data_IF_776241923889
#
_entry.id   IF_776241923889
#
_cell.length_a   1.000
_cell.length_b   1.000
_cell.length_c   1.000
_cell.angle_alpha   90.00
_cell.angle_beta   90.00
_cell.angle_gamma   90.00
#
_symmetry.space_group_name_H-M   'P 1'
#
loop_
_entity.id
_entity.type
_entity.pdbx_description
1 polymer ?
#
# COMPACT_ATOMS: atom_id res chain seq x y z
N UNK A 1 -20.74 -21.91 -1.03
CA UNK A 1 -20.56 -22.01 -2.18
C UNK A 1 -21.95 -21.75 -2.89
N UNK A 2 -22.79 -20.85 -2.83
CA UNK A 2 -24.21 -20.97 -3.74
C UNK A 2 -24.49 -21.34 -5.21
N UNK A 3 -24.69 -22.06 -5.27
CA UNK A 3 -25.11 -23.10 -6.31
C UNK A 3 -26.36 -22.19 -7.25
N UNK A 4 -25.98 -20.96 -7.87
CA UNK A 4 -26.91 -20.57 -8.47
C UNK A 4 -27.29 -21.26 -9.38
N UNK A 5 -28.15 -21.42 -9.50
CA UNK A 5 -29.10 -22.24 -10.55
C UNK A 5 -29.13 -21.83 -12.14
N UNK A 6 -28.56 -22.22 -12.99
CA UNK A 6 -28.82 -21.55 -14.02
C UNK A 6 -29.93 -21.54 -14.74
N UNK A 7 -30.58 -22.41 -14.36
CA UNK A 7 -32.16 -22.59 -15.06
C UNK A 7 -33.35 -21.05 -14.44
N UNK A 8 -32.35 -20.63 -13.28
CA UNK A 8 -33.22 -19.63 -12.50
C UNK A 8 -32.85 -18.34 -13.27
N UNK A 9 -32.25 -18.37 -13.47
CA UNK A 9 -31.01 -17.08 -14.03
C UNK A 9 -31.33 -17.38 -15.96
N UNK A 10 -31.83 -18.03 -16.67
CA UNK A 10 -32.95 -18.45 -18.32
C UNK A 10 -33.90 -17.60 -17.82
N UNK A 11 -35.00 -17.79 -16.86
CA UNK A 11 -36.14 -18.11 -16.41
C UNK A 11 -36.16 -16.31 -16.12
N UNK A 12 -35.33 -15.75 -15.58
CA UNK A 12 -35.84 -14.53 -15.24
C UNK A 12 -35.05 -13.77 -16.41
N UNK A 13 -34.11 -14.29 -17.31
CA UNK A 13 -33.86 -12.87 -18.47
C UNK A 13 -35.07 -13.53 -19.86
N UNK A 14 -35.75 -14.34 -19.60
CA UNK A 14 -36.65 -14.32 -20.73
C UNK A 14 -38.24 -13.68 -20.20
N UNK A 15 -38.48 -13.57 -18.95
CA UNK A 15 -39.54 -12.85 -18.37
C UNK A 15 -39.54 -11.55 -18.65
N UNK A 16 -38.00 -11.06 -18.03
CA UNK A 16 -37.72 -9.71 -18.45
C UNK A 16 -37.69 -9.50 -20.08
N UNK A 17 -37.56 -9.99 -21.18
CA UNK A 17 -37.37 -9.80 -22.29
C UNK A 17 -38.90 -9.80 -22.98
N UNK A 18 -40.00 -10.55 -22.57
CA UNK A 18 -41.29 -10.53 -22.15
C UNK A 18 -42.09 -9.31 -21.89
N UNK A 19 -41.80 -8.88 -21.01
CA UNK A 19 -41.86 -7.68 -20.23
C UNK A 19 -41.63 -6.48 -20.93
N UNK A 20 -40.30 -6.32 -21.30
CA UNK A 20 -39.61 -5.23 -22.06
C UNK A 20 -40.85 -5.37 -23.68
N UNK A 21 -40.40 -6.00 -24.15
CA UNK A 21 -41.26 -6.27 -25.56
C UNK A 21 -42.76 -5.34 -25.43
N UNK A 22 -43.69 -5.64 -24.30
CA UNK A 22 -44.76 -5.38 -23.89
C UNK A 22 -44.39 -3.95 -23.86
N UNK A 23 -44.02 -3.52 -23.15
CA UNK A 23 -44.03 -2.35 -22.55
C UNK A 23 -43.38 -1.48 -23.78
N UNK A 24 -42.59 -1.98 -24.80
CA UNK A 24 -42.48 -1.09 -26.21
C UNK A 24 -43.56 -1.33 -26.84
N UNK A 25 -44.37 -2.61 -27.06
CA UNK A 25 -45.53 -2.30 -27.55
C UNK A 25 -46.85 -1.46 -27.43
N UNK A 26 -46.61 -1.00 -26.26
CA UNK A 26 -47.50 0.07 -25.46
C UNK A 26 -46.80 1.66 -25.67
N UNK A 27 -45.74 1.83 -26.40
CA UNK A 27 -45.38 2.99 -26.90
C UNK A 27 -44.52 3.37 -26.17
N UNK A 28 -43.80 2.79 -24.35
CA UNK A 28 -42.93 3.12 -24.09
C UNK A 28 -41.43 2.76 -23.99
N UNK A 29 -40.59 3.33 -25.12
CA UNK A 29 -39.29 2.74 -25.67
C UNK A 29 -39.18 1.73 -26.88
N UNK A 30 -37.72 1.70 -26.65
CA UNK A 30 -37.39 0.77 -27.57
C UNK A 30 -36.79 -0.52 -27.35
N UNK A 31 -37.41 -1.71 -27.93
CA UNK A 31 -36.71 -3.21 -27.53
C UNK A 31 -35.46 -2.94 -28.49
N UNK A 32 -34.35 -3.54 -27.75
CA UNK A 32 -33.22 -3.49 -28.64
C UNK A 32 -33.27 -4.99 -29.07
N UNK A 33 -32.81 -4.83 -30.37
CA UNK A 33 -33.20 -6.06 -31.47
C UNK A 33 -32.15 -7.15 -30.93
N UNK A 34 -32.74 -8.56 -31.13
CA UNK A 34 -31.89 -9.73 -30.70
C UNK A 34 -30.54 -9.44 -30.85
N UNK A 35 -30.16 -9.02 -32.18
CA UNK A 35 -28.65 -8.56 -32.68
C UNK A 35 -27.48 -7.88 -31.50
N UNK A 36 -28.33 -6.52 -31.33
CA UNK A 36 -27.36 -5.81 -30.49
C UNK A 36 -28.13 -6.16 -28.98
N UNK A 37 -29.04 -7.29 -28.64
CA UNK A 37 -28.57 -7.33 -27.08
C UNK A 37 -27.75 -8.93 -27.15
N UNK A 38 -27.61 -9.57 -28.07
CA UNK A 38 -26.18 -10.66 -28.50
C UNK A 38 -24.95 -9.67 -28.44
N UNK A 39 -24.88 -8.89 -28.99
CA UNK A 39 -23.65 -8.13 -29.36
C UNK A 39 -23.26 -6.99 -27.63
N UNK A 40 -24.21 -7.28 -27.24
CA UNK A 40 -23.79 -6.23 -25.88
C UNK A 40 -23.24 -7.23 -25.18
N UNK A 41 -24.27 -8.12 -25.01
CA UNK A 41 -23.83 -9.74 -24.07
C UNK A 41 -22.12 -10.05 -24.52
N UNK A 42 -21.87 -10.67 -25.67
CA UNK A 42 -21.09 -11.06 -26.29
C UNK A 42 -19.84 -9.90 -25.66
N UNK A 43 -20.12 -8.20 -25.92
CA UNK A 43 -18.98 -7.35 -25.54
C UNK A 43 -18.76 -7.27 -23.37
N UNK A 44 -19.96 -7.66 -23.08
CA UNK A 44 -19.97 -7.73 -21.60
C UNK A 44 -18.76 -8.44 -20.98
N UNK A 45 -19.19 -10.11 -21.27
CA UNK A 45 -18.50 -10.93 -21.28
C UNK A 45 -16.73 -11.29 -21.31
N UNK A 46 -16.90 -10.59 -22.67
CA UNK A 46 -15.54 -10.19 -23.03
C UNK A 46 -14.54 -9.34 -22.30
N UNK A 47 -15.73 -7.96 -21.86
CA UNK A 47 -14.88 -6.82 -20.59
C UNK A 47 -14.84 -7.65 -19.40
N UNK A 48 -15.47 -8.45 -18.64
CA UNK A 48 -15.79 -9.26 -17.09
C UNK A 48 -14.16 -10.13 -17.57
N UNK A 49 -14.26 -11.20 -18.50
CA UNK A 49 -13.45 -11.94 -18.50
C UNK A 49 -12.19 -11.15 -18.37
N UNK A 50 -11.74 -10.30 -19.59
CA UNK A 50 -10.59 -9.30 -19.52
C UNK A 50 -10.01 -8.22 -18.16
N UNK A 51 -11.58 -7.98 -17.39
CA UNK A 51 -11.31 -8.19 -16.05
C UNK A 51 -11.07 -8.98 -14.84
N UNK A 52 -11.04 -9.79 -15.24
CA UNK A 52 -10.90 -11.22 -14.38
C UNK A 52 -9.66 -10.90 -14.33
N UNK A 53 -9.17 -11.34 -15.85
CA UNK A 53 -7.91 -11.64 -16.15
C UNK A 53 -6.64 -10.66 -15.34
N UNK A 54 -7.04 -9.68 -15.80
CA UNK A 54 -6.48 -8.35 -14.93
C UNK A 54 -6.33 -8.67 -13.71
N UNK A 55 -7.02 -8.90 -12.96
CA UNK A 55 -7.36 -9.32 -11.77
C UNK A 55 -6.48 -10.43 -11.16
N UNK A 56 -6.43 -11.24 -12.42
CA UNK A 56 -5.47 -12.53 -11.83
C UNK A 56 -4.30 -12.57 -11.91
N UNK A 57 -4.03 -11.61 -13.34
CA UNK A 57 -2.22 -11.43 -13.57
C UNK A 57 -1.67 -10.08 -12.20
N UNK A 58 -2.79 -9.43 -12.01
CA UNK A 58 -1.89 -8.16 -10.99
C UNK A 58 -1.86 -8.81 -9.74
N UNK A 59 -2.92 -9.85 -9.43
CA UNK A 59 -2.76 -10.81 -7.86
C UNK A 59 -1.08 -11.58 -8.01
N UNK A 60 -0.85 -12.23 -9.18
CA UNK A 60 0.51 -13.18 -9.05
C UNK A 60 1.59 -11.82 -9.17
N UNK A 61 1.44 -10.93 -10.35
CA UNK A 61 2.48 -10.06 -9.87
C UNK A 61 2.47 -9.60 -8.37
N UNK A 62 2.03 -8.86 -8.31
CA UNK A 62 1.60 -9.11 -6.71
C UNK A 62 2.21 -9.38 -6.28
N UNK A 63 2.42 -10.97 -6.05
CA UNK A 63 2.78 -11.70 -4.81
C UNK A 63 4.26 -11.75 -5.31
N UNK A 64 4.85 -12.35 -6.07
CA UNK A 64 5.91 -12.01 -7.39
C UNK A 64 6.94 -10.68 -6.57
N UNK A 65 6.46 -9.36 -6.88
CA UNK A 65 6.98 -8.29 -6.18
C UNK A 65 7.02 -8.10 -4.65
N UNK A 66 5.81 -8.44 -4.26
CA UNK A 66 5.84 -7.81 -2.52
C UNK A 66 6.44 -8.71 -1.73
N UNK A 67 6.58 -10.11 -2.07
CA UNK A 67 7.28 -11.01 -1.05
C UNK A 67 8.83 -10.89 -1.28
N UNK A 68 9.69 -10.72 -2.34
CA UNK A 68 11.01 -10.73 -2.18
C UNK A 68 11.47 -9.20 -1.27
N UNK A 69 10.32 -8.39 -1.72
CA UNK A 69 10.37 -6.55 -1.55
C UNK A 69 10.06 -6.77 0.52
N UNK A 70 9.29 -7.44 1.03
CA UNK A 70 8.71 -7.45 1.95
C UNK A 70 9.94 -8.32 2.83
N UNK A 71 10.91 -9.11 2.34
CA UNK A 71 11.79 -9.53 2.81
C UNK A 71 12.90 -8.69 2.94
N UNK A 72 13.15 -7.85 2.01
CA UNK A 72 14.09 -6.72 2.41
C UNK A 72 14.20 -5.64 3.04
N UNK A 73 12.61 -5.47 3.34
CA UNK A 73 12.38 -4.45 4.26
C UNK A 73 12.58 -4.62 5.99
N UNK A 74 11.68 -6.72 5.83
CA UNK A 74 12.52 -6.75 7.32
C UNK A 74 13.69 -6.66 7.67
N UNK A 75 14.93 -6.96 6.28
CA UNK A 75 16.06 -7.21 6.99
C UNK A 75 16.58 -6.04 7.27
N UNK A 76 16.23 -4.49 6.67
CA UNK A 76 16.69 -3.46 6.60
C UNK A 76 16.07 -2.93 8.09
N UNK A 77 14.81 -2.89 8.43
CA UNK A 77 14.24 -2.87 9.44
C UNK A 77 15.12 -3.64 10.74
N UNK A 78 15.27 -4.87 10.88
CA UNK A 78 16.37 -5.15 11.50
C UNK A 78 17.83 -4.96 11.45
N UNK A 79 18.75 -4.43 10.77
CA UNK A 79 19.39 -3.73 11.01
C UNK A 79 19.77 -2.62 11.69
N UNK A 80 18.52 -1.75 11.33
CA UNK A 80 18.35 -0.32 11.50
C UNK A 80 18.28 -0.64 13.28
N UNK A 81 17.52 -1.51 13.79
CA UNK A 81 17.34 -1.88 14.98
C UNK A 81 18.25 -2.08 15.83
N UNK A 82 19.75 -2.60 14.88
CA UNK A 82 20.88 -3.04 15.84
C UNK A 82 21.60 -1.83 16.13
N UNK A 83 21.68 -1.16 14.55
CA UNK A 83 22.36 0.14 14.63
C UNK A 83 21.57 1.15 15.89
N UNK A 84 20.18 1.42 15.95
CA UNK A 84 19.87 1.97 16.55
C UNK A 84 20.19 1.69 18.33
N UNK A 85 20.10 0.62 18.69
CA UNK A 85 20.81 -0.11 20.14
C UNK A 85 21.82 0.20 20.07
N UNK A 86 22.99 0.21 19.26
CA UNK A 86 24.29 0.35 19.36
C UNK A 86 24.49 1.69 19.65
N UNK A 87 23.96 2.89 19.03
CA UNK A 87 24.28 3.63 19.22
C UNK A 87 23.34 4.51 20.18
N UNK A 88 22.70 4.28 20.32
CA UNK A 88 21.88 4.62 21.65
C UNK A 88 23.01 4.47 22.82
N UNK A 89 24.04 4.03 23.19
CA UNK A 89 25.43 4.22 23.93
C UNK A 89 26.31 5.75 23.22
N UNK A 90 26.16 6.64 22.04
CA UNK A 90 26.66 7.75 21.89
C UNK A 90 25.52 8.40 22.53
N UNK A 91 24.49 8.22 23.18
CA UNK A 91 23.63 9.39 23.73
C UNK A 91 24.61 10.27 25.13
N UNK A 92 25.14 9.36 26.02
CA UNK A 92 25.84 10.06 27.09
C UNK A 92 27.08 10.88 26.66
N UNK A 93 27.39 10.68 25.14
CA UNK A 93 28.46 11.28 24.79
C UNK A 93 27.80 12.92 23.88
N UNK A 94 26.76 12.71 23.26
CA UNK A 94 25.81 13.64 22.89
C UNK A 94 25.47 14.59 23.81
N UNK A 95 25.29 14.05 25.47
CA UNK A 95 25.02 14.84 26.24
C UNK A 95 26.18 15.56 26.91
N UNK A 96 27.24 14.82 26.43
CA UNK A 96 28.46 15.84 27.27
C UNK A 96 28.90 16.47 26.26
N UNK A 97 28.80 16.51 25.01
CA UNK A 97 29.00 17.47 23.93
C UNK A 97 28.21 18.53 24.05
N UNK A 98 26.68 18.51 24.28
CA UNK A 98 26.06 19.16 24.34
C UNK A 98 26.49 20.35 25.85
N UNK A 99 26.41 19.91 26.65
CA UNK A 99 27.22 20.11 27.67
C UNK A 99 28.70 21.56 27.89
N UNK A 100 29.28 20.59 27.35
CA UNK A 100 30.63 21.67 26.41
C UNK A 100 30.02 22.90 25.18
N UNK A 101 28.83 22.44 24.66
CA UNK A 101 28.61 23.43 23.52
C UNK A 101 27.55 24.49 24.77
N UNK A 102 27.15 24.24 25.43
CA UNK A 102 26.27 24.95 26.45
C UNK A 102 27.09 26.07 27.45
N UNK A 103 28.87 25.58 27.64
CA UNK A 103 29.97 26.36 28.23
C UNK A 103 30.45 27.29 27.57
N UNK A 104 30.38 26.65 26.40
CA UNK A 104 31.47 27.49 25.03
C UNK A 104 30.59 28.68 25.31
N UNK A 105 28.93 28.68 24.79
CA UNK A 105 27.88 29.58 24.14
C UNK A 105 28.17 30.61 25.57
N UNK A 106 27.80 29.79 27.07
CA UNK A 106 28.04 30.96 28.07
C UNK A 106 29.54 32.19 28.11
N UNK A 107 29.88 31.23 27.47
CA UNK A 107 31.70 31.75 27.72
C UNK A 107 31.68 32.99 26.70
N UNK A 108 30.66 33.03 25.76
CA UNK A 108 30.38 34.36 24.78
C UNK A 108 31.00 34.08 23.20
N UNK A 109 31.02 32.79 23.19
CA UNK A 109 31.40 32.10 21.86
C UNK A 109 29.94 31.78 21.18
N UNK A 110 29.70 32.52 19.53
CA UNK A 110 28.77 32.38 19.22
C UNK A 110 28.41 30.75 18.77
N UNK A 111 27.19 30.74 18.89
CA UNK A 111 26.58 29.36 18.06
C UNK A 111 27.08 28.93 16.66
N UNK A 112 27.39 29.39 15.66
CA UNK A 112 28.04 28.93 14.49
C UNK A 112 29.38 28.28 14.71
N UNK A 113 30.11 28.58 15.75
CA UNK A 113 31.41 28.91 15.58
C UNK A 113 31.49 27.41 17.08
N UNK A 114 30.76 26.87 17.32
CA UNK A 114 30.62 25.52 18.32
C UNK A 114 30.83 24.45 17.31
N UNK A 115 32.02 24.26 17.31
CA UNK A 115 32.49 22.49 16.36
C UNK A 115 31.96 21.59 17.17
N UNK A 116 31.78 21.25 18.76
CA UNK A 116 31.20 20.40 19.68
C UNK A 116 29.42 20.02 19.18
N UNK A 117 28.65 21.53 19.05
CA UNK A 117 27.54 21.57 18.83
C UNK A 117 26.93 20.72 17.94
N UNK A 118 27.85 20.39 16.62
CA UNK A 118 27.26 19.71 15.57
C UNK A 118 27.43 18.16 15.97
N UNK A 119 28.29 17.57 16.48
CA UNK A 119 28.59 16.43 17.38
C UNK A 119 27.51 15.57 17.99
N UNK A 120 26.83 16.89 18.76
CA UNK A 120 25.92 16.39 19.81
C UNK A 120 24.41 16.60 19.19
N UNK A 121 24.02 16.88 18.12
CA UNK A 121 23.34 17.03 17.92
C UNK A 121 23.28 15.66 17.05
N UNK A 122 24.67 15.27 16.40
CA UNK A 122 24.27 14.28 15.72
C UNK A 122 24.48 12.75 16.55
N UNK A 123 24.44 12.95 17.51
CA UNK A 123 24.96 11.59 18.94
C UNK A 123 23.47 11.50 19.42
N UNK A 124 22.87 12.93 20.02
CA UNK A 124 21.27 12.61 19.96
C UNK A 124 20.53 12.53 18.86
N UNK A 125 20.62 12.65 17.84
CA UNK A 125 19.54 12.91 17.11
C UNK A 125 19.81 10.96 16.36
N UNK A 126 20.78 10.70 15.89
CA UNK A 126 20.74 9.83 15.12
C UNK A 126 20.14 8.11 15.57
N UNK A 127 20.35 7.85 16.90
CA UNK A 127 19.20 6.57 17.56
C UNK A 127 18.07 6.64 17.77
N UNK A 128 17.26 8.19 17.38
CA UNK A 128 16.51 8.41 16.98
C UNK A 128 15.65 8.30 15.67
N UNK A 129 16.34 8.89 14.53
CA UNK A 129 16.49 8.15 13.03
C UNK A 129 16.60 7.02 12.98
N UNK A 130 17.30 6.63 13.14
CA UNK A 130 17.48 4.84 13.00
C UNK A 130 16.43 4.14 13.57
N UNK A 131 15.88 4.28 14.40
CA UNK A 131 14.34 3.66 15.36
C UNK A 131 13.45 4.23 14.17
N UNK A 132 13.18 5.37 13.40
CA UNK A 132 12.10 5.93 13.06
C UNK A 132 12.22 4.75 11.67
N UNK A 133 13.51 4.98 11.19
CA UNK A 133 13.63 4.06 10.31
C UNK A 133 13.31 2.39 10.39
N UNK A 134 13.60 2.20 11.16
CA UNK A 134 13.62 0.60 11.52
C UNK A 134 11.87 0.23 11.60
N UNK A 135 11.18 1.24 12.14
CA UNK A 135 9.63 1.62 12.17
C UNK A 135 9.09 1.40 11.19
N UNK A 136 9.35 2.47 10.43
CA UNK A 136 8.63 2.62 8.91
C UNK A 136 9.10 1.35 8.10
N UNK A 137 10.20 1.03 7.92
CA UNK A 137 10.78 -0.25 7.29
C UNK A 137 9.77 -1.87 7.93
N UNK A 138 9.43 -1.78 9.23
CA UNK A 138 8.42 -3.13 9.66
C UNK A 138 7.12 -2.77 9.09
N UNK A 139 6.64 -1.62 9.07
CA UNK A 139 5.59 -0.83 8.94
C UNK A 139 4.83 -1.10 7.23
N UNK A 140 6.11 -1.10 6.49
CA UNK A 140 5.92 -1.34 5.13
C UNK A 140 6.31 -3.03 4.20
N UNK A 141 6.97 -3.33 5.43
CA UNK A 141 6.96 -5.16 6.01
C UNK A 141 5.66 -5.29 5.87
N UNK A 142 5.14 -5.21 6.75
CA UNK A 142 3.76 -5.75 7.23
C UNK A 142 2.62 -5.39 6.42
N UNK A 143 2.73 -3.99 5.67
CA UNK A 143 1.97 -3.41 4.50
C UNK A 143 1.92 -4.65 3.44
N UNK A 144 3.42 -5.08 2.83
CA UNK A 144 3.94 -5.66 1.81
C UNK A 144 2.96 -7.45 2.02
N UNK A 145 3.20 -7.45 3.17
CA UNK A 145 2.91 -9.24 3.59
C UNK A 145 1.60 -9.45 3.71
N UNK A 146 1.03 -8.45 4.32
CA UNK A 146 -0.67 -8.58 4.43
C UNK A 146 -1.26 -8.47 2.85
N UNK A 147 -0.61 -8.05 1.93
CA UNK A 147 -0.81 -7.36 0.77
C UNK A 147 -0.49 -8.60 -0.21
N UNK A 148 0.83 -9.71 0.03
CA UNK A 148 0.48 -10.26 -0.90
C UNK A 148 0.07 -11.50 -1.53
N UNK A 149 -0.80 -11.75 -0.52
CA UNK A 149 -2.03 -12.92 -0.48
C UNK A 149 -3.52 -12.18 -1.14
#
# INVERSE_FOLDING_TARGET
MNNYNYDDEIREERLAREIGRKFAELGFGTVQTEEEYEKSKKNFKKKEKRDMFFVSVFSGLRTIIYTPLSIAFHAVSFVAKGIGYISSFGLIAGVYYLYQSFCAFKSGVPFGEIGELNKAVCFIIFPFVAYLVSYVCEKIHIYFEENAY
#
